data_IF_544088788569
#
_entry.id   IF_544088788569
#
_cell.length_a   1.000
_cell.length_b   1.000
_cell.length_c   1.000
_cell.angle_alpha   90.00
_cell.angle_beta   90.00
_cell.angle_gamma   90.00
#
_symmetry.space_group_name_H-M   'P 1'
#
loop_
_entity.id
_entity.type
_entity.pdbx_description
1 polymer ?
#
# COMPACT_ATOMS: atom_id res chain seq x y z
N UNK A 1 -8.90 -3.76 7.81
CA UNK A 1 -9.12 -3.02 8.87
C UNK A 1 -9.47 -0.94 7.62
N UNK A 2 -10.03 -0.65 8.01
CA UNK A 2 -10.09 0.84 7.30
C UNK A 2 -9.43 1.67 8.23
N UNK A 3 -8.11 2.53 8.06
CA UNK A 3 -7.37 3.33 8.67
C UNK A 3 -7.82 4.56 8.90
N UNK A 4 -7.89 4.93 9.71
CA UNK A 4 -8.23 6.60 10.07
C UNK A 4 -6.77 7.41 9.07
N UNK A 5 -7.53 8.66 8.44
CA UNK A 5 -6.37 9.50 8.10
C UNK A 5 -5.08 9.96 9.40
N UNK A 6 -5.35 9.90 10.70
CA UNK A 6 -4.99 10.12 11.49
C UNK A 6 -3.76 8.95 11.29
N UNK A 7 -4.21 8.13 11.77
CA UNK A 7 -3.51 6.70 12.17
C UNK A 7 -2.59 6.47 11.05
N UNK A 8 -2.90 6.35 9.70
CA UNK A 8 -2.43 6.72 8.50
C UNK A 8 -1.43 7.18 8.13
N UNK A 9 -1.64 8.65 8.42
CA UNK A 9 -0.22 9.43 8.69
C UNK A 9 0.86 9.00 9.79
N UNK A 10 0.14 8.76 10.90
CA UNK A 10 1.17 7.94 11.89
C UNK A 10 2.54 6.48 11.41
N UNK A 11 1.19 5.72 10.93
CA UNK A 11 1.83 4.46 10.18
C UNK A 11 2.97 5.02 8.57
N UNK A 12 2.26 6.34 8.04
CA UNK A 12 3.80 6.37 6.95
C UNK A 12 5.15 7.27 7.41
N UNK A 13 4.96 7.60 8.72
CA UNK A 13 6.04 8.10 9.12
C UNK A 13 7.13 7.28 9.51
N UNK A 14 6.39 6.01 10.22
CA UNK A 14 7.32 5.24 11.11
C UNK A 14 7.30 3.93 9.73
N UNK A 15 6.67 3.92 8.82
CA UNK A 15 6.92 3.35 7.63
C UNK A 15 8.00 3.73 6.87
N UNK A 16 8.06 4.79 6.67
CA UNK A 16 9.58 5.79 5.77
C UNK A 16 11.14 5.61 6.67
N UNK A 17 10.94 5.30 8.37
CA UNK A 17 11.83 5.07 9.22
C UNK A 17 12.69 3.51 8.89
N UNK A 18 11.52 3.05 8.23
CA UNK A 18 12.00 1.26 8.25
C UNK A 18 11.45 0.54 9.05
N UNK A 19 10.45 1.05 9.48
CA UNK A 19 9.46 0.41 10.98
C UNK A 19 8.41 -0.92 9.64
N UNK A 20 9.23 -2.11 10.12
CA UNK A 20 8.23 -3.48 9.43
C UNK A 20 6.76 -3.27 10.14
N UNK A 21 6.33 -3.22 11.03
CA UNK A 21 4.91 -3.22 12.04
C UNK A 21 4.21 -2.09 11.03
N UNK A 22 4.81 -0.97 10.81
CA UNK A 22 4.22 -0.01 10.28
C UNK A 22 4.03 0.11 8.48
N UNK A 23 4.79 -0.63 8.04
CA UNK A 23 4.76 -1.15 6.74
C UNK A 23 3.45 -2.16 6.57
N UNK A 24 4.09 -3.24 7.07
CA UNK A 24 2.84 -4.60 7.19
C UNK A 24 1.51 -4.18 7.34
N UNK A 25 1.09 -2.95 8.76
CA UNK A 25 -0.26 -2.48 8.76
C UNK A 25 -0.64 -1.83 7.40
N UNK A 26 0.22 -0.91 6.93
CA UNK A 26 -0.09 -0.52 5.85
C UNK A 26 -0.44 -1.03 4.47
N UNK A 27 -0.10 -2.38 4.27
CA UNK A 27 -0.30 -3.16 3.13
C UNK A 27 -1.39 -4.10 3.65
N UNK A 28 -1.54 -4.37 5.05
CA UNK A 28 -2.87 -5.14 4.77
C UNK A 28 -4.15 -4.37 5.31
N UNK A 29 -3.70 -2.69 5.82
CA UNK A 29 -4.92 -2.40 5.38
C UNK A 29 -5.52 -1.68 3.58
N UNK A 30 -4.90 -1.69 2.53
CA UNK A 30 -4.74 -1.77 1.68
C UNK A 30 -4.93 -2.86 0.92
N UNK A 31 -4.52 -4.32 0.88
CA UNK A 31 -4.41 -5.67 0.37
C UNK A 31 -5.76 -5.87 -0.02
N UNK A 32 -6.87 -5.19 0.45
CA UNK A 32 -8.03 -5.51 -0.62
C UNK A 32 -8.37 -4.69 -1.48
N UNK A 33 -7.71 -3.31 -1.73
CA UNK A 33 -7.50 -2.68 -3.06
C UNK A 33 -6.48 -3.03 -4.11
N UNK A 34 -5.37 -3.17 -3.08
CA UNK A 34 -4.26 -4.17 -4.43
C UNK A 34 -4.62 -5.36 -5.00
N UNK A 35 -5.46 -6.28 -4.38
CA UNK A 35 -5.87 -7.30 -4.80
C UNK A 35 -6.66 -7.31 -6.07
N UNK A 36 -7.99 -6.13 -5.60
CA UNK A 36 -8.91 -5.67 -6.73
C UNK A 36 -8.37 -5.10 -7.80
N UNK A 37 -6.99 -4.78 -8.05
CA UNK A 37 -6.60 -3.81 -9.17
C UNK A 37 -5.96 -5.05 -10.09
N UNK A 38 -5.01 -6.48 -8.95
CA UNK A 38 -4.20 -7.03 -9.59
C UNK A 38 -5.33 -8.10 -9.86
N UNK A 39 -6.90 -8.30 -9.85
CA UNK A 39 -7.65 -8.92 -10.82
C UNK A 39 -8.26 -8.66 -12.20
N UNK A 40 -8.14 -6.93 -12.22
CA UNK A 40 -8.01 -7.16 -13.47
C UNK A 40 -7.08 -7.26 -14.25
N UNK A 41 -5.66 -7.88 -14.25
CA UNK A 41 -4.75 -8.43 -14.98
C UNK A 41 -4.68 -10.14 -14.69
N UNK A 42 -5.83 -10.66 -14.16
CA UNK A 42 -5.62 -12.53 -13.84
C UNK A 42 -5.79 -13.24 -15.32
N UNK A 43 -6.36 -12.31 -16.35
CA UNK A 43 -6.65 -13.19 -17.46
C UNK A 43 -4.91 -12.90 -18.65
N UNK A 44 -4.32 -12.00 -18.12
CA UNK A 44 -2.50 -12.14 -19.25
C UNK A 44 -2.06 -13.17 -18.33
N UNK A 45 -2.08 -14.53 -17.78
CA UNK A 45 -1.62 -15.53 -18.01
C UNK A 45 -0.51 -15.62 -16.62
N UNK A 46 -0.19 -14.44 -15.99
CA UNK A 46 0.13 -14.11 -15.04
C UNK A 46 -0.22 -14.03 -13.54
N UNK A 47 0.42 -14.76 -12.21
CA UNK A 47 -0.44 -15.55 -11.09
C UNK A 47 -0.59 -14.56 -10.41
N UNK A 48 -1.78 -14.51 -9.83
CA UNK A 48 -2.10 -12.85 -9.20
C UNK A 48 -1.63 -13.08 -8.07
N UNK A 49 -0.73 -13.77 -7.07
CA UNK A 49 0.04 -13.48 -6.20
C UNK A 49 1.47 -12.44 -6.48
N UNK A 50 1.44 -12.68 -8.33
CA UNK A 50 2.94 -12.04 -8.57
C UNK A 50 2.16 -10.55 -8.75
N UNK A 51 0.96 -10.24 -9.17
CA UNK A 51 0.56 -9.27 -9.71
C UNK A 51 0.87 -8.17 -8.31
N UNK A 52 -0.25 -9.16 -6.97
CA UNK A 52 -0.18 -8.58 -5.93
C UNK A 52 0.74 -8.03 -4.93
N UNK A 53 1.95 -9.44 -5.34
CA UNK A 53 3.13 -8.58 -4.65
C UNK A 53 4.21 -7.39 -5.21
N UNK A 54 3.66 -7.32 -6.78
CA UNK A 54 4.69 -6.16 -7.49
C UNK A 54 3.19 -4.50 -6.85
N UNK A 55 2.00 -5.13 -6.49
CA UNK A 55 1.66 -3.77 -5.96
C UNK A 55 1.29 -3.56 -5.28
N UNK A 56 2.32 -4.49 -3.74
CA UNK A 56 2.91 -4.56 -3.21
C UNK A 56 4.06 -3.31 -2.78
N UNK A 57 5.25 -3.83 -3.84
CA UNK A 57 6.33 -3.32 -4.01
C UNK A 57 6.35 -1.92 -4.03
N UNK A 58 5.40 -1.62 -5.17
CA UNK A 58 4.76 -0.12 -5.43
C UNK A 58 4.29 0.59 -4.67
N UNK A 59 3.16 -0.12 -3.54
CA UNK A 59 3.02 0.85 -2.48
C UNK A 59 4.38 1.09 -1.40
N UNK A 60 4.70 0.42 -1.01
CA UNK A 60 6.25 0.59 -0.29
C UNK A 60 6.99 2.01 -0.84
N UNK A 61 7.25 1.54 -2.47
CA UNK A 61 7.90 2.59 -2.63
C UNK A 61 7.32 3.64 -3.04
N UNK A 62 5.85 3.96 -2.82
CA UNK A 62 5.18 5.10 -2.82
C UNK A 62 5.13 5.51 -1.66
N UNK A 63 5.28 4.95 -0.58
CA UNK A 63 5.22 5.47 0.89
C UNK A 63 6.52 6.40 1.01
N UNK A 64 7.66 5.73 0.20
CA UNK A 64 8.86 6.18 0.84
C UNK A 64 8.89 7.37 0.21
N UNK A 65 8.06 7.54 -1.20
CA UNK A 65 8.65 8.67 -2.06
C UNK A 65 7.11 10.08 -1.66
N UNK A 66 6.39 9.15 -0.32
CA UNK A 66 5.30 10.05 0.02
C UNK A 66 5.02 11.36 0.58
N UNK A 67 5.04 12.85 0.13
CA UNK A 67 4.79 13.91 1.07
C UNK A 67 3.72 14.11 1.81
N UNK A 68 3.74 13.92 2.70
CA UNK A 68 2.47 14.23 3.74
C UNK A 68 2.58 15.89 3.75
N UNK A 69 3.08 16.72 3.42
CA UNK A 69 2.19 18.12 2.82
C UNK A 69 1.12 18.09 2.12
N UNK A 70 1.59 17.12 1.01
CA UNK A 70 0.24 17.18 0.08
C UNK A 70 -0.75 16.40 0.84
N UNK A 71 -1.97 16.75 0.29
CA UNK A 71 -3.44 16.09 0.97
C UNK A 71 -3.74 15.24 -0.17
N UNK A 72 -2.37 13.96 -0.49
CA UNK A 72 -2.72 13.04 -0.97
C UNK A 72 -3.41 11.92 -0.46
N UNK A 73 -4.43 10.97 -0.64
CA UNK A 73 -4.29 10.00 0.07
C UNK A 73 -3.38 8.86 -0.94
N UNK A 74 -2.85 7.50 0.09
CA UNK A 74 -2.01 7.00 -0.81
C UNK A 74 -2.87 6.09 -2.02
N UNK A 75 -3.64 5.82 -1.42
CA UNK A 75 -5.25 5.19 -2.79
C UNK A 75 -6.24 5.16 -2.42
N UNK A 76 -6.65 6.04 -3.59
CA UNK A 76 -8.01 6.78 -3.89
C UNK A 76 -8.69 6.00 -5.59
#
# INVERSE_FOLDING_TARGET
MNLSSHQERELIKLAKKGDKVAIEKLINANYGFIYKCALKYSNYGIPIEDLVSEGILALIQAIKKFDLRKKLKLLT
#
